data_IF_771219222937
#
_entry.id   IF_771219222937
#
_cell.length_a   1.000
_cell.length_b   1.000
_cell.length_c   1.000
_cell.angle_alpha   90.00
_cell.angle_beta   90.00
_cell.angle_gamma   90.00
#
_symmetry.space_group_name_H-M   'P 1'
#
loop_
_entity.id
_entity.type
_entity.pdbx_description
1 polymer ?
#
# COMPACT_ATOMS: atom_id res chain seq x y z
N UNK A 1 13.85 5.25 30.58
CA UNK A 1 13.51 6.64 31.00
C UNK A 1 13.81 7.54 29.82
N UNK A 2 12.62 8.84 30.25
CA UNK A 2 12.34 9.60 28.73
C UNK A 2 13.75 10.15 28.20
N UNK A 3 13.28 10.69 26.71
CA UNK A 3 13.97 11.72 25.94
C UNK A 3 13.04 12.05 25.25
N UNK A 4 11.90 13.51 26.20
CA UNK A 4 11.22 14.29 25.08
C UNK A 4 12.21 15.22 25.00
N UNK A 5 12.53 15.75 23.63
CA UNK A 5 12.84 16.78 22.73
C UNK A 5 12.02 17.56 21.59
N UNK A 6 11.18 18.01 22.28
CA UNK A 6 10.75 19.31 22.03
C UNK A 6 10.28 20.11 20.75
N UNK A 7 9.74 20.07 20.06
CA UNK A 7 9.60 21.38 19.23
C UNK A 7 8.24 21.89 19.58
N UNK A 8 8.47 23.45 20.38
CA UNK A 8 7.11 23.92 20.76
C UNK A 8 6.30 24.57 19.57
N UNK A 9 5.13 23.99 19.42
CA UNK A 9 4.05 24.53 18.69
C UNK A 9 3.10 24.75 20.39
N UNK A 10 2.61 25.80 20.77
CA UNK A 10 1.54 26.20 21.42
C UNK A 10 0.03 25.44 21.18
N UNK A 11 0.00 23.79 21.49
CA UNK A 11 -1.11 22.83 21.50
C UNK A 11 -0.90 22.67 23.39
N UNK A 12 -2.17 22.82 23.84
CA UNK A 12 -2.74 22.39 24.99
C UNK A 12 -2.64 20.51 24.55
N UNK A 13 -1.91 20.23 25.64
CA UNK A 13 -2.20 18.79 25.94
C UNK A 13 -3.34 17.88 26.07
N UNK A 14 -3.86 17.17 25.02
CA UNK A 14 -5.03 16.91 24.70
C UNK A 14 -5.14 15.71 25.94
N UNK A 15 -6.59 16.07 26.81
CA UNK A 15 -6.86 15.59 27.61
C UNK A 15 -6.61 13.73 26.42
N UNK A 16 -6.07 12.71 28.14
CA UNK A 16 -6.77 11.28 27.26
C UNK A 16 -8.03 10.81 26.66
N UNK A 17 -9.34 11.30 27.02
CA UNK A 17 -10.13 11.43 26.71
C UNK A 17 -10.80 11.71 25.07
N UNK A 18 -9.64 12.85 24.69
CA UNK A 18 -9.86 13.19 23.29
C UNK A 18 -9.55 12.84 22.26
N UNK A 19 -8.27 12.32 22.50
CA UNK A 19 -7.87 11.49 21.90
C UNK A 19 -6.14 10.67 21.85
N UNK A 20 -5.55 10.49 20.86
CA UNK A 20 -4.33 9.14 20.80
C UNK A 20 -3.36 9.75 19.57
N UNK A 21 -2.02 8.98 19.85
CA UNK A 21 -0.90 8.76 19.06
C UNK A 21 -0.71 7.77 18.20
N UNK A 22 -0.55 7.56 16.76
CA UNK A 22 -0.29 6.60 16.37
C UNK A 22 1.39 6.86 15.36
N UNK A 23 2.60 5.91 15.67
CA UNK A 23 3.44 5.95 15.25
C UNK A 23 3.31 5.03 13.95
N UNK A 24 3.19 5.60 12.90
CA UNK A 24 3.10 5.48 11.17
C UNK A 24 4.65 5.41 10.91
N UNK A 25 4.69 4.80 9.56
CA UNK A 25 6.14 4.69 9.04
C UNK A 25 6.35 6.11 8.31
N UNK A 26 5.50 6.72 8.39
CA UNK A 26 6.08 8.41 7.97
C UNK A 26 6.02 9.00 8.99
N UNK A 27 5.64 8.93 10.19
CA UNK A 27 6.04 9.04 11.51
C UNK A 27 4.75 9.69 12.56
N UNK A 28 4.67 10.26 13.57
CA UNK A 28 3.71 10.24 14.57
C UNK A 28 2.22 11.18 13.69
N UNK A 29 1.60 10.56 13.64
CA UNK A 29 -0.06 11.05 13.97
C UNK A 29 -0.61 11.00 15.27
N UNK A 30 -1.55 12.55 15.23
CA UNK A 30 -2.55 12.73 16.51
C UNK A 30 -3.76 12.30 16.01
N UNK A 31 -4.87 11.62 16.24
CA UNK A 31 -6.12 11.07 16.36
C UNK A 31 -7.08 11.60 17.07
N UNK A 32 -8.08 12.78 16.87
CA UNK A 32 -9.28 13.08 17.81
C UNK A 32 -10.38 11.85 17.84
N UNK A 33 -10.74 11.88 18.86
CA UNK A 33 -11.53 10.68 19.11
C UNK A 33 -12.89 11.29 19.01
N UNK A 34 -13.53 12.43 19.04
CA UNK A 34 -14.68 12.90 18.67
C UNK A 34 -15.53 12.66 17.72
N UNK A 35 -16.50 11.64 17.40
CA UNK A 35 -17.37 11.70 16.84
C UNK A 35 -17.44 10.02 15.93
N UNK A 36 -15.81 9.87 16.19
CA UNK A 36 -15.49 8.13 15.79
C UNK A 36 -16.80 7.24 15.69
N UNK A 37 -17.80 6.89 16.45
CA UNK A 37 -18.70 6.31 16.84
C UNK A 37 -19.52 6.26 15.40
N UNK A 38 -20.42 8.09 15.62
CA UNK A 38 -20.98 8.19 14.27
C UNK A 38 -20.88 7.82 13.35
N UNK A 39 -19.17 8.45 12.80
CA UNK A 39 -18.79 8.38 11.71
C UNK A 39 -18.59 7.25 11.29
N UNK A 40 -18.61 5.67 12.40
CA UNK A 40 -18.00 4.68 11.58
C UNK A 40 -19.74 4.13 11.57
N UNK A 41 -20.55 4.33 12.22
CA UNK A 41 -22.09 4.01 11.73
C UNK A 41 -22.43 4.21 9.91
N UNK A 42 -22.14 3.40 9.25
CA UNK A 42 -22.49 3.55 8.29
C UNK A 42 -24.36 2.82 8.21
N UNK A 43 -24.86 3.20 9.00
CA UNK A 43 -26.89 2.88 9.33
C UNK A 43 -27.27 3.99 8.81
N UNK A 44 -28.29 3.60 7.32
CA UNK A 44 -29.32 5.20 6.88
C UNK A 44 -30.18 4.86 8.09
N UNK A 45 -30.83 5.72 7.75
CA UNK A 45 -32.56 5.35 8.54
C UNK A 45 -33.27 4.63 7.73
N UNK A 46 -34.02 3.58 8.11
CA UNK A 46 -34.61 2.59 7.64
C UNK A 46 -35.78 3.22 6.66
N UNK A 47 -36.52 4.38 7.18
CA UNK A 47 -37.44 4.84 6.02
C UNK A 47 -36.94 5.80 5.01
N UNK A 48 -35.55 6.63 5.15
CA UNK A 48 -34.98 6.54 3.96
C UNK A 48 -34.50 6.00 2.77
N UNK A 49 -34.12 4.49 3.31
CA UNK A 49 -33.33 3.24 2.36
C UNK A 49 -35.09 2.65 1.55
N UNK A 50 -36.07 2.59 2.39
CA UNK A 50 -37.31 2.37 1.82
C UNK A 50 -38.15 3.53 0.71
N UNK A 51 -37.80 4.74 1.10
CA UNK A 51 -38.07 5.75 0.22
C UNK A 51 -37.33 6.02 -1.14
N UNK A 52 -35.99 5.27 -0.99
CA UNK A 52 -34.97 5.01 -2.23
C UNK A 52 -35.66 3.93 -2.75
N UNK A 53 -35.57 2.89 -2.42
CA UNK A 53 -36.20 1.96 -2.47
C UNK A 53 -37.78 1.60 -3.39
N UNK A 54 -38.70 2.56 -2.85
CA UNK A 54 -39.53 2.71 -3.49
C UNK A 54 -40.09 3.86 -4.31
N UNK A 55 -38.84 4.38 -5.05
CA UNK A 55 -38.60 5.30 -6.33
C UNK A 55 -39.82 4.76 -7.31
N UNK A 56 -40.26 5.85 -8.30
CA UNK A 56 -40.80 5.25 -9.53
C UNK A 56 -39.58 5.55 -10.36
N UNK A 57 -38.43 5.74 -10.07
CA UNK A 57 -37.25 6.09 -11.26
C UNK A 57 -36.72 5.07 -10.89
N UNK A 58 -36.46 4.52 -11.65
CA UNK A 58 -35.36 3.30 -11.99
C UNK A 58 -34.10 3.41 -11.16
N UNK A 59 -33.51 4.39 -12.30
CA UNK A 59 -32.54 4.17 -11.47
C UNK A 59 -32.43 4.57 -9.89
N UNK A 60 -33.28 5.27 -9.50
CA UNK A 60 -33.12 6.04 -8.04
C UNK A 60 -33.38 4.81 -7.11
N UNK A 61 -34.16 4.13 -7.62
CA UNK A 61 -34.79 2.58 -6.66
C UNK A 61 -33.44 1.69 -6.77
N UNK A 62 -33.03 1.82 -7.99
CA UNK A 62 -31.56 0.93 -8.09
C UNK A 62 -30.29 1.05 -6.71
N UNK A 63 -29.98 2.77 -6.47
CA UNK A 63 -29.46 3.01 -5.63
C UNK A 63 -29.50 2.66 -4.51
N UNK A 64 -30.48 2.35 -3.83
CA UNK A 64 -31.30 1.58 -2.82
C UNK A 64 -30.17 -0.11 -2.03
N UNK A 65 -29.82 0.11 -1.04
CA UNK A 65 -29.44 -1.45 -0.68
C UNK A 65 -30.55 -2.41 -0.37
N UNK A 66 -30.79 -3.48 -0.76
CA UNK A 66 -31.57 -4.31 -0.77
C UNK A 66 -30.99 -5.17 0.57
N UNK A 67 -30.80 -4.16 2.08
CA UNK A 67 -29.85 -5.03 2.59
C UNK A 67 -30.86 -5.58 3.49
N UNK A 68 -31.18 -7.20 3.78
CA UNK A 68 -31.87 -7.65 3.92
C UNK A 68 -31.52 -7.95 5.75
N UNK A 69 -30.55 -7.56 6.06
CA UNK A 69 -29.71 -7.71 7.28
C UNK A 69 -30.12 -6.57 8.47
N UNK A 70 -31.01 -7.01 8.95
CA UNK A 70 -31.86 -6.13 10.30
C UNK A 70 -30.58 -5.99 11.02
N UNK A 71 -29.41 -5.90 10.59
CA UNK A 71 -28.01 -5.44 11.90
C UNK A 71 -28.29 -4.12 12.04
N UNK A 72 -28.29 -3.77 14.01
CA UNK A 72 -28.06 -3.07 14.30
C UNK A 72 -27.30 -1.82 13.96
N UNK A 73 -26.07 -2.55 14.05
CA UNK A 73 -25.01 -1.16 13.23
C UNK A 73 -24.22 -2.09 12.41
N UNK A 74 -24.06 -1.33 11.54
CA UNK A 74 -23.36 -1.54 10.30
C UNK A 74 -21.78 -0.64 10.20
N UNK A 75 -20.67 -1.45 10.44
CA UNK A 75 -19.25 -0.09 10.59
C UNK A 75 -18.57 -0.52 9.53
N UNK A 76 -18.36 1.04 8.74
CA UNK A 76 -17.39 1.34 8.25
C UNK A 76 -16.10 0.78 8.10
N UNK A 77 -15.73 0.62 9.04
CA UNK A 77 -14.10 0.55 9.35
C UNK A 77 -13.97 -1.29 8.97
N UNK A 78 -15.30 -1.67 9.44
CA UNK A 78 -15.27 -3.09 8.90
C UNK A 78 -15.73 -4.22 7.69
N UNK A 79 -16.14 -2.96 6.89
CA UNK A 79 -16.17 -3.47 5.34
C UNK A 79 -14.92 -2.96 4.85
N UNK A 80 -14.18 -1.81 4.87
CA UNK A 80 -13.16 -1.18 4.22
C UNK A 80 -12.09 -2.17 4.97
N UNK A 81 -12.02 -3.27 5.98
CA UNK A 81 -11.11 -3.93 6.21
C UNK A 81 -11.03 -5.29 5.23
N UNK A 82 -11.96 -5.57 5.05
CA UNK A 82 -12.83 -6.46 3.90
C UNK A 82 -12.60 -6.22 2.84
N UNK A 83 -12.44 -5.33 2.24
CA UNK A 83 -12.46 -4.07 0.86
C UNK A 83 -10.84 -4.50 0.92
N UNK A 84 -9.89 -3.71 1.51
CA UNK A 84 -8.81 -4.03 1.58
C UNK A 84 -8.11 -4.90 1.70
N UNK A 85 -8.68 -6.28 2.38
CA UNK A 85 -7.50 -7.83 1.85
C UNK A 85 -7.91 -8.47 0.93
N UNK A 86 -9.21 -8.09 0.25
CA UNK A 86 -9.71 -8.68 -1.14
C UNK A 86 -9.09 -7.98 -1.79
N UNK A 87 -8.70 -6.58 -1.95
CA UNK A 87 -8.05 -5.79 -2.66
C UNK A 87 -6.34 -6.55 -2.76
N UNK A 88 -5.39 -6.46 -1.73
CA UNK A 88 -4.56 -6.79 -1.49
C UNK A 88 -4.53 -8.65 -2.00
N UNK A 89 -5.53 -9.31 -1.15
CA UNK A 89 -5.09 -10.82 -2.24
C UNK A 89 -5.33 -10.59 -3.67
N UNK A 90 -6.20 -9.62 -4.17
CA UNK A 90 -5.90 -9.63 -5.78
C UNK A 90 -4.57 -9.39 -5.90
N UNK A 91 -3.92 -8.39 -5.70
CA UNK A 91 -2.78 -7.47 -5.56
C UNK A 91 -1.47 -8.23 -5.87
N UNK A 92 -1.40 -9.87 -4.52
CA UNK A 92 -0.44 -10.53 -4.31
C UNK A 92 -0.42 -11.49 -5.86
N UNK A 93 -1.67 -11.33 -6.50
CA UNK A 93 -1.42 -12.71 -7.41
C UNK A 93 -0.89 -12.29 -9.08
N UNK A 94 -0.15 -10.82 -8.88
CA UNK A 94 -0.19 -10.00 -9.69
C UNK A 94 1.36 -9.60 -9.72
N UNK A 95 1.97 -9.34 -11.19
CA UNK A 95 3.16 -8.68 -11.04
C UNK A 95 3.08 -7.23 -10.71
N UNK A 96 3.36 -6.35 -9.51
CA UNK A 96 3.50 -5.10 -8.97
C UNK A 96 4.47 -4.38 -10.32
N UNK A 97 3.83 -3.13 -10.40
CA UNK A 97 4.48 -2.41 -11.12
C UNK A 97 4.32 -0.35 -10.23
N UNK A 98 5.04 -0.05 -9.14
CA UNK A 98 4.59 1.00 -8.70
C UNK A 98 5.46 2.14 -9.11
N UNK A 99 4.59 3.22 -9.29
CA UNK A 99 4.97 4.47 -9.29
C UNK A 99 4.62 5.66 -7.99
N UNK A 100 5.31 6.13 -8.08
CA UNK A 100 5.48 6.98 -7.00
C UNK A 100 5.40 8.72 -7.41
N UNK A 101 4.87 9.46 -7.15
CA UNK A 101 4.26 10.84 -6.87
C UNK A 101 4.58 11.89 -6.55
N UNK A 102 5.63 12.58 -6.47
CA UNK A 102 6.03 13.60 -5.51
C UNK A 102 5.41 15.03 -5.60
N UNK A 103 4.99 16.10 -4.65
CA UNK A 103 4.68 17.05 -4.76
C UNK A 103 5.95 17.89 -4.68
N UNK A 104 6.19 18.86 -5.78
CA UNK A 104 7.44 19.58 -6.11
C UNK A 104 7.65 20.94 -5.80
N UNK A 105 6.79 21.72 -4.95
CA UNK A 105 6.55 22.78 -4.22
C UNK A 105 4.52 22.78 -4.02
N UNK A 106 4.32 23.60 -2.76
CA UNK A 106 3.46 23.65 -2.20
C UNK A 106 2.42 24.82 -2.97
N UNK A 107 2.75 25.64 -3.68
CA UNK A 107 2.00 27.05 -4.39
C UNK A 107 1.72 25.89 -5.94
N UNK A 108 1.86 24.86 -6.01
CA UNK A 108 1.25 24.23 -7.34
C UNK A 108 1.80 25.05 -8.44
N UNK A 109 3.05 25.67 -8.20
CA UNK A 109 3.55 26.46 -9.65
C UNK A 109 4.52 25.73 -10.29
N UNK A 110 4.66 25.50 -12.08
CA UNK A 110 5.67 24.68 -12.66
C UNK A 110 6.84 25.27 -12.60
N UNK A 111 7.57 24.52 -12.87
CA UNK A 111 9.16 24.77 -12.56
C UNK A 111 10.09 25.08 -11.09
N UNK A 112 9.29 25.55 -10.11
CA UNK A 112 9.64 25.31 -8.42
C UNK A 112 9.75 24.39 -7.71
N UNK A 113 11.08 24.41 -7.57
CA UNK A 113 11.27 22.75 -6.54
C UNK A 113 11.80 23.40 -5.56
N UNK A 114 10.64 22.84 -4.34
CA UNK A 114 11.22 23.02 -2.96
C UNK A 114 11.98 21.30 -2.52
N UNK A 115 12.97 21.81 -2.69
CA UNK A 115 14.26 20.37 -2.20
C UNK A 115 13.66 19.65 -0.92
N UNK A 116 13.26 20.75 0.46
CA UNK A 116 13.34 20.09 1.76
C UNK A 116 11.87 19.47 1.78
N UNK A 117 10.59 19.78 0.78
CA UNK A 117 9.56 19.27 0.73
C UNK A 117 8.99 17.91 0.06
N UNK A 118 10.24 17.91 -0.99
CA UNK A 118 10.40 16.92 -2.11
C UNK A 118 11.04 15.66 -0.90
N UNK A 119 12.36 15.93 -0.05
CA UNK A 119 13.34 14.96 0.49
C UNK A 119 12.16 14.76 2.10
N UNK A 120 11.17 14.97 2.26
CA UNK A 120 10.57 14.78 3.55
C UNK A 120 9.77 13.70 3.03
N UNK A 121 8.91 14.36 1.37
CA UNK A 121 8.28 13.20 1.00
C UNK A 121 8.69 11.60 0.72
N UNK A 122 10.05 11.69 0.06
CA UNK A 122 11.31 10.92 0.03
C UNK A 122 11.61 9.43 1.03
N UNK A 123 11.43 10.41 2.11
CA UNK A 123 12.04 9.80 3.29
C UNK A 123 10.16 9.03 4.19
N UNK A 124 9.77 9.98 3.76
CA UNK A 124 8.20 9.69 4.70
C UNK A 124 7.40 8.31 3.91
N UNK A 125 7.74 8.25 2.64
CA UNK A 125 7.34 7.19 1.71
C UNK A 125 7.99 5.92 1.23
N UNK A 126 9.14 5.67 2.01
CA UNK A 126 9.92 4.82 2.29
C UNK A 126 11.03 4.35 1.15
N UNK A 127 10.93 5.32 0.53
CA UNK A 127 11.41 4.61 -1.04
C UNK A 127 12.88 4.67 -0.60
N UNK A 128 13.82 5.68 0.40
CA UNK A 128 15.03 5.10 0.63
C UNK A 128 15.24 4.50 1.22
N UNK A 129 14.32 3.75 2.13
CA UNK A 129 14.48 2.20 2.89
C UNK A 129 14.07 1.27 1.96
N UNK A 130 13.25 1.26 0.58
CA UNK A 130 13.23 0.33 -0.51
C UNK A 130 14.68 -0.02 -0.96
N UNK A 131 14.96 1.61 -1.62
CA UNK A 131 16.98 1.23 -2.34
C UNK A 131 17.35 0.62 -1.43
N UNK A 132 17.54 0.74 -0.29
CA UNK A 132 18.41 0.01 0.39
C UNK A 132 18.28 -1.13 0.72
N UNK A 133 17.26 -1.73 1.30
CA UNK A 133 16.67 -3.22 0.82
C UNK A 133 17.14 -3.79 -0.73
N UNK A 134 16.62 -2.82 -1.85
CA UNK A 134 17.10 -3.73 -3.29
C UNK A 134 18.69 -3.69 -3.61
N UNK A 135 19.60 -3.16 -2.67
CA UNK A 135 20.65 -2.45 -2.67
C UNK A 135 21.38 -3.99 -2.05
N UNK A 136 21.08 -4.29 -1.00
CA UNK A 136 21.36 -5.09 0.08
C UNK A 136 20.75 -6.94 -0.32
N UNK A 137 19.32 -6.60 -0.98
CA UNK A 137 18.61 -8.00 -1.39
C UNK A 137 18.92 -8.71 -2.81
N UNK A 138 19.49 -8.23 -3.41
CA UNK A 138 19.61 -8.49 -4.95
C UNK A 138 18.79 -8.35 -5.81
N UNK A 139 18.54 -7.05 -6.46
CA UNK A 139 16.85 -6.63 -6.76
C UNK A 139 16.73 -7.56 -7.96
N UNK A 140 17.90 -8.74 -8.89
CA UNK A 140 17.10 -9.25 -9.83
C UNK A 140 17.42 -10.67 -9.32
N UNK A 141 15.78 -11.77 -9.21
CA UNK A 141 15.70 -12.58 -9.17
C UNK A 141 15.03 -13.56 -9.75
N UNK A 142 15.68 -14.76 -10.92
CA UNK A 142 14.94 -15.14 -11.86
C UNK A 142 15.77 -16.74 -11.53
N UNK A 143 14.23 -17.84 -11.41
CA UNK A 143 14.26 -19.00 -10.94
C UNK A 143 14.99 -19.73 -12.21
N UNK A 144 15.90 -21.18 -11.69
CA UNK A 144 16.83 -22.05 -12.20
C UNK A 144 16.23 -21.88 -13.58
N UNK A 145 14.57 -22.93 -13.70
CA UNK A 145 14.01 -22.92 -14.67
C UNK A 145 14.02 -22.30 -15.25
N UNK A 146 13.74 -20.80 -15.51
CA UNK A 146 13.60 -19.47 -16.02
C UNK A 146 14.89 -19.80 -17.32
N UNK A 147 15.88 -19.64 -16.56
CA UNK A 147 17.36 -19.43 -16.93
C UNK A 147 17.42 -20.68 -17.68
N UNK A 148 17.13 -22.13 -17.60
CA UNK A 148 17.25 -23.21 -18.73
C UNK A 148 16.45 -23.15 -19.79
N UNK A 149 15.20 -22.49 -19.75
CA UNK A 149 14.31 -22.50 -20.51
C UNK A 149 14.87 -21.44 -21.82
N UNK A 150 14.72 -20.51 -21.48
CA UNK A 150 15.93 -19.00 -22.16
C UNK A 150 16.80 -19.66 -23.01
N UNK A 151 17.94 -20.54 -22.27
CA UNK A 151 18.79 -20.50 -22.87
C UNK A 151 19.30 -22.16 -23.28
N UNK A 152 19.03 -23.20 -22.83
CA UNK A 152 19.04 -24.49 -23.02
C UNK A 152 19.47 -24.46 -24.43
N UNK A 153 18.15 -24.17 -25.52
CA UNK A 153 17.86 -24.19 -27.04
C UNK A 153 18.73 -23.88 -27.63
N UNK A 154 19.49 -22.13 -27.02
CA UNK A 154 20.52 -21.64 -27.65
C UNK A 154 21.91 -21.94 -27.37
N UNK A 155 22.09 -23.14 -26.89
CA UNK A 155 23.46 -23.70 -26.81
C UNK A 155 23.83 -25.10 -27.09
N UNK A 156 24.98 -25.70 -27.40
CA UNK A 156 25.40 -26.46 -28.14
C UNK A 156 24.80 -28.06 -27.35
N UNK A 157 24.54 -28.84 -28.14
CA UNK A 157 23.69 -30.29 -27.70
C UNK A 157 24.96 -30.87 -26.16
N UNK A 158 26.07 -30.68 -26.51
CA UNK A 158 26.79 -31.11 -25.38
C UNK A 158 26.54 -30.37 -23.38
N UNK A 159 26.34 -29.30 -23.97
CA UNK A 159 25.77 -28.27 -22.80
C UNK A 159 24.80 -28.28 -22.22
N UNK A 160 23.63 -28.76 -23.21
CA UNK A 160 22.18 -29.12 -22.92
C UNK A 160 22.23 -30.32 -22.10
N UNK A 161 22.91 -31.03 -21.98
CA UNK A 161 22.92 -32.89 -21.46
C UNK A 161 23.25 -31.99 -19.86
N UNK A 162 23.30 -30.97 -19.50
CA UNK A 162 24.08 -30.96 -18.28
C UNK A 162 22.80 -30.73 -17.16
N UNK A 163 23.02 -30.62 -15.72
CA UNK A 163 21.77 -30.88 -15.09
C UNK A 163 21.89 -29.20 -14.22
N UNK A 164 20.54 -29.09 -13.97
CA UNK A 164 20.40 -27.39 -13.67
C UNK A 164 21.43 -26.65 -13.40
N UNK A 165 21.82 -26.65 -12.00
CA UNK A 165 23.18 -26.55 -11.25
C UNK A 165 24.06 -26.24 -11.87
N UNK A 166 24.46 -27.71 -12.47
CA UNK A 166 25.93 -27.42 -13.14
C UNK A 166 25.62 -26.72 -14.54
N UNK A 167 24.46 -26.62 -14.76
CA UNK A 167 24.18 -25.60 -16.31
C UNK A 167 24.45 -24.32 -15.97
N UNK A 168 23.64 -23.91 -14.84
CA UNK A 168 23.69 -22.63 -14.34
C UNK A 168 25.22 -22.34 -13.81
N UNK A 169 25.88 -23.03 -12.75
CA UNK A 169 27.12 -22.57 -12.44
C UNK A 169 28.27 -22.22 -13.66
N UNK A 170 28.15 -23.01 -14.89
CA UNK A 170 28.56 -22.68 -16.02
C UNK A 170 28.64 -21.32 -17.01
N UNK A 171 27.28 -21.37 -16.51
CA UNK A 171 26.44 -20.25 -17.51
C UNK A 171 27.44 -18.88 -16.53
N UNK A 172 27.15 -18.96 -15.19
CA UNK A 172 27.21 -17.73 -14.23
C UNK A 172 29.42 -17.62 -14.22
N UNK A 173 30.14 -18.98 -14.29
CA UNK A 173 31.48 -18.61 -14.93
C UNK A 173 31.65 -18.32 -16.20
N UNK A 174 31.18 -18.47 -17.25
CA UNK A 174 30.87 -17.75 -18.40
C UNK A 174 31.00 -16.48 -18.63
N UNK A 175 30.25 -16.03 -17.79
CA UNK A 175 29.90 -14.58 -17.93
C UNK A 175 30.24 -13.42 -16.78
N UNK A 176 31.41 -14.19 -15.87
CA UNK A 176 32.33 -13.96 -15.16
C UNK A 176 31.25 -13.57 -13.89
N UNK A 177 30.22 -13.96 -13.61
CA UNK A 177 29.55 -13.54 -12.63
C UNK A 177 30.27 -14.23 -11.14
N UNK A 178 30.36 -13.50 -10.35
CA UNK A 178 30.99 -14.23 -9.05
C UNK A 178 30.08 -15.37 -7.73
N UNK A 179 30.83 -16.52 -7.22
CA UNK A 179 29.92 -17.15 -6.63
C UNK A 179 28.80 -16.24 -5.25
#
# INVERSE_FOLDING_TARGET
QLKLSNRRGSGSALSVSEGFLVKHYAGWVEYTTKGWLDKNNDRLLPECEELICDSTFPFVASLGEDDSSKALFRSISKKYCTDLESLLETLNTCQLHYIRCFKPNDFQEPAIFDQSLVLDQIVQCGTIELVRIMHDGYPNRCPFDEILGRFRSLLPESFQRYGMRTFIEALMLAYGIPH
#
